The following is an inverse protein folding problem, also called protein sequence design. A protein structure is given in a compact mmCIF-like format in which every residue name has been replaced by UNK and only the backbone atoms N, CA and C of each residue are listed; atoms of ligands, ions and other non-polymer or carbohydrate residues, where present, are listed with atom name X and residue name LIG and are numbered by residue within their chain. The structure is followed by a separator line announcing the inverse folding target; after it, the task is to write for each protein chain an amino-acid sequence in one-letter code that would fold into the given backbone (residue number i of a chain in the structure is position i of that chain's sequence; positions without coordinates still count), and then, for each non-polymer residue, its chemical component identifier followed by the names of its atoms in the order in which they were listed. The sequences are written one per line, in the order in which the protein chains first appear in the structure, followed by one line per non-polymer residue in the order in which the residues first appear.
data_IF_718466715256
#
_entry.id   IF_718466715256
#
_cell.length_a   1.000
_cell.length_b   1.000
_cell.length_c   1.000
_cell.angle_alpha   90.00
_cell.angle_beta   90.00
_cell.angle_gamma   90.00
#
_symmetry.space_group_name_H-M   'P 1'
#
loop_
_entity.id
_entity.type
_entity.pdbx_description
1 polymer ?
#
# COMPACT_ATOMS: atom_id res chain seq x y z
N UNK A 1 -4.61 -28.72 -8.04
CA UNK A 1 -5.30 -27.83 -7.58
C UNK A 1 -5.48 -25.98 -8.10
N UNK A 2 -6.58 -25.95 -8.54
CA UNK A 2 -7.17 -25.40 -9.79
C UNK A 2 -7.15 -23.51 -8.58
N UNK A 3 -6.53 -22.47 -9.05
CA UNK A 3 -6.48 -21.37 -8.64
C UNK A 3 -7.55 -20.65 -9.56
N UNK A 4 -8.37 -19.63 -9.29
CA UNK A 4 -9.61 -19.30 -10.22
C UNK A 4 -9.26 -17.60 -9.93
N UNK A 5 -8.48 -16.95 -11.58
CA UNK A 5 -8.79 -15.42 -11.45
C UNK A 5 -10.84 -15.38 -11.44
N UNK A 6 -11.12 -14.36 -10.67
CA UNK A 6 -12.42 -13.88 -10.57
C UNK A 6 -12.41 -12.45 -11.27
N UNK A 7 -13.16 -11.73 -11.98
CA UNK A 7 -13.27 -10.29 -12.21
C UNK A 7 -14.13 -9.49 -11.12
N UNK A 8 -13.90 -8.46 -10.67
CA UNK A 8 -14.63 -7.65 -9.63
C UNK A 8 -14.81 -6.29 -10.10
N UNK A 9 -15.35 -5.38 -9.13
CA UNK A 9 -15.75 -4.31 -9.93
C UNK A 9 -15.14 -3.70 -8.46
N UNK A 10 -14.49 -1.86 -8.45
CA UNK A 10 -13.97 -1.48 -8.27
C UNK A 10 -15.28 0.04 -7.15
N UNK A 11 -15.31 -0.55 -6.36
CA UNK A 11 -16.53 0.13 -5.58
C UNK A 11 -16.46 1.51 -4.73
N UNK A 12 -14.98 1.59 -4.11
CA UNK A 12 -14.48 3.11 -3.53
C UNK A 12 -12.55 2.48 -3.36
N UNK A 13 -12.24 3.02 -3.90
CA UNK A 13 -10.63 3.87 -3.54
C UNK A 13 -10.58 4.78 -3.31
N UNK A 14 -9.47 5.16 -2.00
CA UNK A 14 -9.61 6.06 -1.82
C UNK A 14 -7.74 6.64 -1.47
N UNK A 15 -6.99 7.52 -1.35
CA UNK A 15 -5.74 7.92 -0.69
C UNK A 15 -5.46 7.96 0.44
N UNK A 16 -4.86 7.03 1.26
CA UNK A 16 -4.23 7.36 2.81
C UNK A 16 -3.23 8.15 2.75
N UNK A 17 -2.94 8.87 3.99
CA UNK A 17 -2.20 10.07 4.53
C UNK A 17 -1.39 9.51 5.83
N UNK A 18 -0.37 9.66 5.54
CA UNK A 18 0.86 9.45 6.33
C UNK A 18 1.38 11.51 6.91
N UNK A 19 1.14 11.49 8.17
CA UNK A 19 1.99 12.39 8.19
C UNK A 19 3.42 12.56 9.32
N UNK A 20 4.50 13.30 8.90
CA UNK A 20 5.45 12.71 9.59
C UNK A 20 5.90 13.31 10.93
N UNK A 21 6.94 13.28 11.49
CA UNK A 21 7.03 14.01 12.67
C UNK A 21 8.17 15.39 12.46
N UNK A 22 9.27 14.97 10.89
CA UNK A 22 9.65 16.29 10.04
C UNK A 22 9.20 17.14 9.59
N UNK A 23 7.65 16.87 9.50
CA UNK A 23 6.47 18.00 8.66
C UNK A 23 6.19 17.34 7.31
N UNK A 24 6.73 16.09 6.54
CA UNK A 24 6.82 15.73 5.30
C UNK A 24 5.39 14.80 5.55
N UNK A 25 4.60 14.58 4.21
CA UNK A 25 3.73 14.03 4.52
C UNK A 25 3.93 12.69 3.06
N UNK A 26 3.16 11.78 3.65
CA UNK A 26 3.09 10.63 2.56
C UNK A 26 1.88 10.27 1.91
N UNK A 27 1.49 9.89 0.64
CA UNK A 27 -0.10 9.72 0.15
C UNK A 27 -0.06 8.28 -0.04
N UNK A 28 -0.29 7.00 0.36
CA UNK A 28 -0.59 5.79 -0.33
C UNK A 28 -1.59 5.36 -0.65
N UNK A 29 -1.98 4.58 -1.96
CA UNK A 29 -3.24 4.15 -2.81
C UNK A 29 -2.96 2.94 -3.53
N UNK A 30 -3.89 1.31 -2.85
CA UNK A 30 -3.53 0.33 -3.22
C UNK A 30 -4.04 0.53 -4.52
N UNK A 31 -3.94 0.08 -5.55
CA UNK A 31 -4.46 -0.23 -6.83
C UNK A 31 -4.59 -2.21 -7.69
N UNK A 32 -6.09 -2.13 -6.71
CA UNK A 32 -6.31 -3.62 -7.22
C UNK A 32 -6.14 -4.25 -8.63
N UNK A 33 -5.35 -5.64 -9.01
CA UNK A 33 -4.75 -5.76 -9.80
C UNK A 33 -5.57 -7.26 -10.57
N UNK A 34 -5.72 -8.35 -9.34
CA UNK A 34 -6.42 -9.34 -9.76
C UNK A 34 -7.31 -9.73 -8.27
N UNK A 35 -8.00 -10.44 -8.62
CA UNK A 35 -8.48 -11.47 -7.47
C UNK A 35 -8.88 -13.08 -7.68
N UNK A 36 -7.87 -13.38 -6.98
CA UNK A 36 -7.75 -15.07 -7.51
C UNK A 36 -8.53 -15.49 -5.81
N UNK A 37 -9.41 -16.57 -6.27
CA UNK A 37 -9.91 -17.66 -5.28
C UNK A 37 -8.94 -19.30 -5.53
N UNK A 38 -8.72 -19.07 -4.26
CA UNK A 38 -7.60 -20.39 -4.07
C UNK A 38 -8.30 -21.18 -3.18
N UNK A 39 -8.46 -22.74 -3.64
CA UNK A 39 -9.50 -23.75 -2.79
C UNK A 39 -8.33 -24.33 -1.40
N UNK A 40 -8.14 -24.31 -0.17
CA UNK A 40 -7.68 -24.49 1.02
C UNK A 40 -8.44 -25.23 1.49
N UNK A 41 -8.32 -26.46 1.76
CA UNK A 41 -8.72 -27.25 2.79
C UNK A 41 -10.23 -27.53 2.01
N UNK A 42 -11.18 -27.34 2.92
CA UNK A 42 -13.42 -27.00 2.58
C UNK A 42 -13.35 -25.37 2.95
N UNK A 43 -12.23 -24.67 2.20
CA UNK A 43 -11.94 -22.95 2.35
C UNK A 43 -11.67 -22.40 1.19
N UNK A 44 -11.83 -21.28 0.81
CA UNK A 44 -11.19 -20.44 -0.42
C UNK A 44 -10.82 -19.18 0.54
N UNK A 45 -8.99 -19.65 0.24
CA UNK A 45 -8.61 -18.09 0.29
C UNK A 45 -8.55 -17.08 -0.30
N UNK A 46 -8.79 -16.06 -0.54
CA UNK A 46 -8.86 -15.07 -0.44
C UNK A 46 -7.63 -14.05 -1.43
N UNK A 47 -6.82 -14.14 -2.34
CA UNK A 47 -5.23 -14.37 -2.75
C UNK A 47 -5.12 -12.94 -3.37
N UNK A 48 -4.74 -11.18 -3.16
CA UNK A 48 -5.17 -10.29 -3.66
C UNK A 48 -3.74 -9.78 -4.83
N UNK A 49 -4.04 -9.53 -6.27
CA UNK A 49 -2.31 -8.89 -6.79
C UNK A 49 -3.04 -7.50 -7.20
N UNK A 50 -1.75 -6.69 -6.25
CA UNK A 50 -2.03 -5.08 -6.07
C UNK A 50 -0.92 -4.47 -6.07
N UNK A 51 -0.66 -3.49 -6.81
CA UNK A 51 0.41 -2.26 -6.57
C UNK A 51 0.18 -1.09 -5.54
N UNK A 52 0.92 -0.67 -4.84
CA UNK A 52 0.87 0.34 -3.97
C UNK A 52 1.46 1.79 -5.13
N UNK A 53 0.76 2.75 -4.81
CA UNK A 53 0.93 4.20 -5.35
C UNK A 53 1.75 4.75 -3.89
N UNK A 54 2.48 5.49 -3.47
CA UNK A 54 3.19 5.81 -2.92
C UNK A 54 3.76 7.43 -3.28
N UNK A 55 3.15 8.71 -2.55
CA UNK A 55 3.65 9.87 -3.26
C UNK A 55 3.99 10.84 -1.96
N UNK A 56 5.14 11.69 -2.15
CA UNK A 56 5.65 12.45 -0.91
C UNK A 56 5.63 13.36 -1.18
N UNK A 57 5.15 14.35 -0.47
CA UNK A 57 5.13 15.68 0.02
C UNK A 57 5.87 16.53 1.09
N UNK A 58 7.20 17.29 1.07
CA UNK A 58 7.63 17.80 1.76
C UNK A 58 7.90 19.24 1.97
N UNK A 59 8.19 19.64 3.26
CA UNK A 59 8.08 21.01 3.05
C UNK A 59 9.34 21.55 2.62
N UNK A 60 9.70 22.63 2.41
CA UNK A 60 10.56 23.17 1.23
C UNK A 60 12.35 23.34 2.20
N UNK A 61 12.32 23.30 3.20
CA UNK A 61 13.21 23.21 4.30
C UNK A 61 13.97 21.43 3.78
N UNK A 62 13.19 20.60 3.34
CA UNK A 62 13.60 19.07 3.60
C UNK A 62 13.92 18.53 2.26
N UNK A 63 13.66 19.48 1.18
CA UNK A 63 14.10 19.11 -0.14
C UNK A 63 15.36 20.05 -0.90
N UNK A 64 15.42 19.17 -1.79
CA UNK A 64 16.89 19.14 -2.19
C UNK A 64 16.98 19.58 -3.57
N UNK A 65 17.80 19.47 -4.60
CA UNK A 65 18.31 19.12 -5.68
C UNK A 65 18.02 17.47 -6.42
N UNK A 66 16.96 17.63 -7.30
CA UNK A 66 16.15 16.39 -8.57
C UNK A 66 17.44 15.51 -8.37
N UNK A 67 17.20 14.07 -8.04
CA UNK A 67 18.10 13.32 -8.32
C UNK A 67 17.20 12.23 -9.50
N UNK A 68 18.08 11.05 -9.35
CA UNK A 68 17.55 10.28 -10.44
C UNK A 68 16.35 9.38 -10.11
N UNK A 69 15.97 7.98 -10.85
CA UNK A 69 14.82 7.66 -9.88
C UNK A 69 15.24 6.65 -9.30
N UNK A 70 14.76 5.76 -8.44
CA UNK A 70 15.20 4.93 -7.21
C UNK A 70 15.90 3.91 -7.49
N UNK A 71 16.50 3.31 -7.22
CA UNK A 71 17.22 1.96 -7.87
C UNK A 71 16.72 0.58 -6.86
N UNK A 72 16.37 -0.45 -7.34
CA UNK A 72 16.40 -1.71 -6.93
C UNK A 72 17.05 -1.67 -5.32
N UNK A 73 18.62 -1.33 -5.85
CA UNK A 73 19.88 -1.62 -5.00
C UNK A 73 19.48 -0.47 -3.67
N UNK A 74 19.31 0.37 -4.23
CA UNK A 74 18.98 1.42 -3.25
C UNK A 74 17.66 1.03 -2.07
N UNK A 75 16.91 0.68 -2.85
CA UNK A 75 15.30 0.46 -2.29
C UNK A 75 15.82 -0.89 -1.17
N UNK A 76 16.53 -1.78 -1.73
CA UNK A 76 16.88 -2.93 -0.45
C UNK A 76 17.93 -2.07 0.41
N UNK A 77 18.60 -1.37 0.22
CA UNK A 77 19.59 -0.69 1.31
C UNK A 77 19.00 0.39 2.75
N UNK A 78 17.23 0.25 2.48
CA UNK A 78 17.09 1.32 3.18
C UNK A 78 17.32 0.63 4.63
N UNK A 79 17.15 -0.30 4.98
CA UNK A 79 17.17 -1.35 6.15
C UNK A 79 18.46 -0.76 7.22
N UNK A 80 19.64 -0.36 6.18
CA UNK A 80 20.90 0.17 6.78
C UNK A 80 21.25 1.00 6.32
N UNK A 81 20.60 2.38 5.74
CA UNK A 81 20.78 3.54 5.82
C UNK A 81 19.47 4.67 5.47
N UNK A 82 18.36 4.23 6.54
CA UNK A 82 17.72 4.85 6.54
C UNK A 82 17.54 5.62 7.96
N UNK A 83 17.08 7.28 7.93
CA UNK A 83 17.23 7.66 8.99
C UNK A 83 15.33 7.61 9.15
N UNK A 84 15.16 6.86 10.65
CA UNK A 84 13.95 6.66 11.04
C UNK A 84 13.19 7.56 11.21
N UNK A 85 12.04 8.31 11.20
CA UNK A 85 10.99 9.11 10.73
C UNK A 85 9.66 8.92 11.69
N UNK A 86 9.09 9.18 12.69
CA UNK A 86 7.60 8.56 13.19
C UNK A 86 6.54 8.98 12.65
N UNK A 87 5.76 8.49 11.77
CA UNK A 87 4.47 9.16 11.81
C UNK A 87 3.58 9.24 13.07
N UNK A 88 3.22 10.66 12.75
CA UNK A 88 2.33 11.12 14.22
C UNK A 88 1.05 11.08 13.85
N UNK A 89 0.66 10.61 13.03
CA UNK A 89 -1.19 10.62 12.39
C UNK A 89 -1.13 9.54 11.12
N UNK A 90 -1.91 8.75 10.77
CA UNK A 90 -2.53 8.32 9.85
C UNK A 90 -3.78 8.34 9.54
N UNK A 91 -4.29 8.65 8.47
CA UNK A 91 -6.24 8.24 7.35
C UNK A 91 -5.96 7.30 6.57
N UNK A 92 -6.23 6.07 7.03
CA UNK A 92 -6.40 5.01 6.35
C UNK A 92 -7.65 4.69 6.51
N UNK A 93 -8.09 4.69 5.39
CA UNK A 93 -9.10 4.05 5.11
C UNK A 93 -9.30 3.39 3.95
N UNK A 94 -10.69 1.79 4.15
CA UNK A 94 -11.16 1.10 3.42
C UNK A 94 -10.85 1.76 1.92
N UNK A 95 -10.66 0.53 1.19
CA UNK A 95 -10.86 0.67 0.05
C UNK A 95 -11.85 -0.69 -0.01
N UNK A 96 -12.87 -1.08 -1.20
CA UNK A 96 -14.33 -1.74 -1.20
C UNK A 96 -14.29 -2.16 -2.71
N UNK A 97 -14.40 -3.25 -2.74
CA UNK A 97 -14.12 -4.08 -4.28
C UNK A 97 -15.71 -4.84 -4.25
N UNK A 98 -16.22 -4.98 -5.18
CA UNK A 98 -17.49 -5.93 -5.23
C UNK A 98 -16.79 -7.57 -5.98
N UNK A 99 -16.67 -8.97 -5.82
CA UNK A 99 -16.43 -9.80 -6.66
C UNK A 99 -17.83 -10.41 -7.29
N UNK A 100 -17.38 -10.40 -8.92
CA UNK A 100 -18.35 -10.38 -9.75
C UNK A 100 -18.67 -11.72 -10.24
N UNK A 101 -20.11 -12.06 -10.69
CA UNK A 101 -21.41 -11.64 -10.70
C UNK A 101 -22.00 -11.51 -9.71
N UNK A 102 -21.67 -12.39 -8.90
CA UNK A 102 -23.00 -12.55 -7.58
C UNK A 102 -21.76 -12.46 -6.50
N UNK A 103 -20.79 -12.23 -6.14
CA UNK A 103 -19.66 -12.64 -4.86
C UNK A 103 -19.81 -11.68 -4.20
N UNK A 104 -19.11 -12.10 -3.02
CA UNK A 104 -18.98 -10.85 -1.76
C UNK A 104 -18.33 -9.20 -1.64
N UNK A 105 -18.66 -8.94 -1.22
CA UNK A 105 -18.25 -7.29 -1.10
C UNK A 105 -16.90 -7.81 0.11
N UNK A 106 -15.66 -7.19 -0.50
CA UNK A 106 -14.71 -7.33 0.50
C UNK A 106 -13.84 -5.92 0.84
N UNK A 107 -13.31 -5.68 1.80
CA UNK A 107 -12.50 -4.30 1.98
C UNK A 107 -11.35 -4.73 2.05
N UNK A 108 -10.15 -3.62 1.43
CA UNK A 108 -9.02 -3.41 1.68
C UNK A 108 -8.58 -2.80 2.40
N UNK A 109 -7.04 -2.36 2.76
CA UNK A 109 -6.54 -1.09 3.67
C UNK A 109 -4.97 -1.66 3.82
N UNK A 110 -4.38 -0.41 3.45
CA UNK A 110 -2.95 -0.47 3.40
C UNK A 110 -2.61 0.08 5.30
N UNK A 111 -1.62 -0.48 5.90
CA UNK A 111 -1.55 -0.58 7.23
C UNK A 111 0.26 -0.56 7.43
N UNK A 112 0.25 0.96 7.70
CA UNK A 112 1.55 1.35 7.40
C UNK A 112 2.19 0.86 8.81
N UNK A 113 3.67 1.12 8.71
CA UNK A 113 4.77 1.06 10.10
C UNK A 113 4.21 2.27 11.01
N UNK A 114 4.68 2.38 12.16
CA UNK A 114 4.64 3.24 13.03
C UNK A 114 5.82 4.24 12.87
N UNK A 115 6.78 3.59 11.41
CA UNK A 115 7.91 4.35 12.01
C UNK A 115 8.18 4.79 9.89
N UNK A 116 8.41 5.77 9.24
CA UNK A 116 9.21 5.81 8.04
C UNK A 116 10.61 5.69 8.34
N UNK A 117 11.26 5.16 6.88
CA UNK A 117 12.59 5.32 7.21
C UNK A 117 12.85 6.30 6.01
N UNK A 118 14.02 7.73 6.35
CA UNK A 118 14.18 8.50 5.06
C UNK A 118 15.49 8.22 4.62
N UNK A 119 15.50 8.44 3.42
CA UNK A 119 17.03 8.53 2.62
C UNK A 119 17.88 9.47 2.73
N UNK A 120 19.07 9.88 3.37
CA UNK A 120 19.86 10.62 3.63
C UNK A 120 20.40 11.26 2.42
N UNK A 121 20.30 12.60 2.25
CA UNK A 121 20.63 13.37 0.82
C UNK A 121 20.38 12.31 -0.55
N UNK A 122 19.04 12.25 -0.48
CA UNK A 122 18.64 11.55 -1.28
C UNK A 122 17.34 11.95 -1.60
N UNK A 123 16.87 12.42 -3.07
CA UNK A 123 15.86 12.95 -4.07
C UNK A 123 15.41 12.16 -4.88
N UNK A 124 13.82 12.97 -5.16
CA UNK A 124 13.36 12.09 -6.13
C UNK A 124 13.81 13.17 -7.36
N UNK A 125 13.17 12.98 -8.53
CA UNK A 125 13.35 13.72 -9.68
C UNK A 125 12.43 14.88 -9.70
N UNK A 126 12.05 15.18 -8.80
CA UNK A 126 11.14 16.36 -8.16
C UNK A 126 12.10 17.51 -6.89
N UNK A 127 12.92 16.47 -6.64
CA UNK A 127 13.68 17.31 -5.00
C UNK A 127 12.72 16.98 -4.34
N UNK A 128 11.80 16.10 -4.03
CA UNK A 128 11.17 15.56 -2.52
C UNK A 128 12.13 14.48 -1.99
N UNK A 129 12.50 14.34 -0.67
CA UNK A 129 13.11 13.42 -0.16
C UNK A 129 12.47 12.07 -0.46
N UNK A 130 13.30 10.94 -0.17
CA UNK A 130 12.81 9.82 -0.89
C UNK A 130 12.48 9.47 0.69
N UNK A 131 11.52 8.44 1.19
CA UNK A 131 10.95 7.62 2.41
C UNK A 131 10.55 6.16 1.71
N UNK A 132 11.10 5.37 2.61
CA UNK A 132 10.11 3.80 2.80
C UNK A 132 9.28 3.76 3.71
N UNK A 133 8.15 3.70 3.37
CA UNK A 133 7.13 3.47 4.78
C UNK A 133 6.82 1.91 4.63
N UNK A 134 6.98 0.85 5.32
CA UNK A 134 6.55 -0.13 5.50
C UNK A 134 4.99 -0.35 5.66
N UNK A 135 4.35 -1.10 4.83
CA UNK A 135 3.37 -1.09 4.61
C UNK A 135 2.47 -2.77 4.49
N UNK A 136 1.73 -2.99 4.98
CA UNK A 136 0.63 -4.18 4.77
C UNK A 136 -0.87 -4.22 4.43
N UNK A 137 -1.10 -5.08 3.61
CA UNK A 137 -2.29 -4.88 2.88
C UNK A 137 -3.17 -5.93 4.11
N UNK A 138 -4.17 -4.93 4.56
CA UNK A 138 -5.29 -6.02 5.23
C UNK A 138 -6.56 -6.35 4.80
N UNK A 139 -6.93 -7.37 4.45
CA UNK A 139 -8.11 -7.97 3.75
C UNK A 139 -8.68 -8.16 4.61
N UNK A 140 -10.06 -7.95 4.93
CA UNK A 140 -11.58 -7.86 5.53
C UNK A 140 -12.57 -8.61 4.67
N UNK A 141 -12.79 -9.99 4.80
CA UNK A 141 -13.97 -10.43 4.18
C UNK A 141 -14.92 -10.63 4.90
N UNK A 142 -16.38 -10.13 4.73
CA UNK A 142 -17.18 -11.04 5.07
C UNK A 142 -17.63 -11.89 6.12
N UNK A 143 -18.03 -12.43 7.65
CA UNK A 143 -18.08 -13.19 8.16
C UNK A 143 -18.14 -14.74 7.46
N UNK A 144 -19.59 -14.75 6.68
CA UNK A 144 -20.41 -15.97 5.77
C UNK A 144 -19.83 -16.38 4.63
N UNK A 145 -18.87 -15.95 4.23
CA UNK A 145 -18.75 -16.54 2.86
C UNK A 145 -17.90 -18.21 2.90
N UNK A 146 -19.00 -19.02 2.21
CA UNK A 146 -18.77 -20.11 2.06
C UNK A 146 -19.51 -20.22 0.59
N UNK A 147 -18.50 -20.67 -0.30
CA UNK A 147 -18.25 -20.42 -2.07
C UNK A 147 -19.47 -21.27 -1.94
N UNK A 148 -20.86 -21.35 -2.19
CA UNK A 148 -21.82 -22.08 -2.77
C UNK A 148 -21.25 -22.82 -3.76
N UNK A 149 -21.50 -24.35 -3.82
CA UNK A 149 -21.33 -25.23 -4.67
C UNK A 149 -22.06 -25.23 -6.09
#
# INVERSE_FOLDING_TARGET
MSYVEVPFEVLKEQWNTYYLEDGARIRARVILLKVILEPVDDNVRLRLDANNIIVVSAPPNLCGEAGSPLTMEEMLSFARHGVAVKVLKADERYNVYKILPRGPVFKTKLVASDMAFRLVNRYDEDGQPVYLLGTTLAVMMPHNYHVLG
#
